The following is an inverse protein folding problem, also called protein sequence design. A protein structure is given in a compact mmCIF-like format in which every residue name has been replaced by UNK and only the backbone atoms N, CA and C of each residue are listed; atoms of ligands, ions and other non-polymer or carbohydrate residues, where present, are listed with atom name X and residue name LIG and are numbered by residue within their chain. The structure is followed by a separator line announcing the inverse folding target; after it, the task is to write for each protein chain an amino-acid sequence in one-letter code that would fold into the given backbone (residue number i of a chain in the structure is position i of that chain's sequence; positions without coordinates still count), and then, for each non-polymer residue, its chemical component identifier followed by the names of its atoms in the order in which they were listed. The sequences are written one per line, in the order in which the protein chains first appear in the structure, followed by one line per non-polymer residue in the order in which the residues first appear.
data_IF_337357958593
#
_entry.id   IF_337357958593
#
_cell.length_a   1.000
_cell.length_b   1.000
_cell.length_c   1.000
_cell.angle_alpha   90.00
_cell.angle_beta   90.00
_cell.angle_gamma   90.00
#
_symmetry.space_group_name_H-M   'P 1'
#
loop_
_entity.id
_entity.type
_entity.pdbx_description
1 polymer ?
#
# COMPACT_ATOMS: atom_id res chain seq x y z
N UNK A 1 -10.35 69.64 -7.19
CA UNK A 1 -10.59 68.03 -7.59
C UNK A 1 -10.36 67.09 -7.46
N UNK A 2 -10.47 66.22 -6.29
CA UNK A 2 -10.72 64.88 -5.66
C UNK A 2 -10.85 63.58 -6.30
N UNK A 3 -9.93 63.57 -6.84
CA UNK A 3 -10.45 62.06 -7.66
C UNK A 3 -10.86 60.57 -6.61
N UNK A 4 -11.97 60.05 -6.67
CA UNK A 4 -12.07 58.72 -5.76
C UNK A 4 -11.63 57.55 -6.47
N UNK A 5 -10.43 57.00 -5.95
CA UNK A 5 -9.96 55.94 -7.20
C UNK A 5 -10.78 54.30 -6.37
N UNK A 6 -11.86 53.69 -6.81
CA UNK A 6 -12.51 52.76 -6.59
C UNK A 6 -11.41 51.58 -6.40
N UNK A 7 -10.70 50.90 -5.53
CA UNK A 7 -9.70 50.29 -5.74
C UNK A 7 -10.25 48.53 -5.37
N UNK A 8 -11.37 47.88 -6.56
CA UNK A 8 -11.61 47.07 -6.63
C UNK A 8 -10.49 45.87 -6.24
N UNK A 9 -10.82 45.45 -5.17
CA UNK A 9 -9.69 44.61 -4.67
C UNK A 9 -10.73 43.64 -4.25
N UNK A 10 -10.29 42.19 -4.98
CA UNK A 10 -11.38 41.22 -4.73
C UNK A 10 -11.71 40.56 -3.14
N UNK A 11 -12.42 40.62 -2.50
CA UNK A 11 -12.79 40.20 -1.24
C UNK A 11 -12.45 38.26 -1.40
N UNK A 12 -11.17 38.75 -0.83
CA UNK A 12 -10.56 37.33 -0.85
C UNK A 12 -11.54 36.30 0.80
N UNK A 13 -12.47 37.12 1.31
CA UNK A 13 -12.88 36.64 2.80
C UNK A 13 -14.22 35.35 2.13
N UNK A 14 -14.07 35.67 1.18
CA UNK A 14 -15.54 34.44 0.55
C UNK A 14 -15.00 33.28 -0.01
N UNK A 15 -12.99 32.99 -0.22
CA UNK A 15 -13.10 31.61 -0.85
C UNK A 15 -12.64 30.83 0.62
N UNK A 16 -13.43 30.06 1.03
CA UNK A 16 -13.04 28.55 1.58
C UNK A 16 -12.14 27.91 1.13
N UNK A 17 -10.66 28.22 1.28
CA UNK A 17 -9.78 27.50 1.40
C UNK A 17 -10.21 25.90 1.35
N UNK A 18 -10.63 25.51 0.44
CA UNK A 18 -10.80 23.63 -0.31
C UNK A 18 -9.27 22.70 0.20
N UNK A 19 -8.24 23.18 0.02
CA UNK A 19 -6.72 23.07 -0.02
C UNK A 19 -6.33 22.47 1.38
N UNK A 20 -6.42 22.77 2.85
CA UNK A 20 -5.96 22.55 4.13
C UNK A 20 -6.71 21.69 4.81
N UNK A 21 -7.43 20.75 4.61
CA UNK A 21 -7.98 19.59 5.53
C UNK A 21 -6.44 18.86 6.72
N UNK A 22 -6.33 19.98 7.34
CA UNK A 22 -5.58 19.48 8.78
C UNK A 22 -6.23 18.66 9.69
N UNK A 23 -5.68 17.64 10.19
CA UNK A 23 -6.83 16.23 10.68
C UNK A 23 -6.99 17.12 12.49
N UNK A 24 -7.08 18.20 12.49
CA UNK A 24 -7.24 18.38 13.84
C UNK A 24 -8.21 19.65 14.83
N UNK A 25 -9.35 19.14 14.08
CA UNK A 25 -10.53 19.78 15.22
C UNK A 25 -11.75 18.88 15.13
N UNK A 26 -11.63 17.48 15.03
CA UNK A 26 -13.07 16.90 15.86
C UNK A 26 -13.42 17.00 16.91
N UNK A 27 -14.25 17.69 17.11
CA UNK A 27 -15.20 16.91 18.07
C UNK A 27 -16.40 16.25 18.06
N UNK A 28 -15.65 15.01 18.61
CA UNK A 28 -16.92 13.67 18.95
C UNK A 28 -17.99 14.32 19.94
N UNK A 29 -18.86 13.96 19.47
CA UNK A 29 -20.03 14.04 20.17
C UNK A 29 -21.55 13.91 19.12
N UNK A 30 -22.09 12.63 18.98
CA UNK A 30 -23.34 11.91 19.46
C UNK A 30 -24.07 11.63 18.20
N UNK A 31 -25.06 10.62 19.17
CA UNK A 31 -26.28 10.30 17.87
C UNK A 31 -26.75 11.07 17.52
N UNK A 32 -27.28 10.59 16.25
CA UNK A 32 -29.25 11.06 16.17
C UNK A 32 -29.02 10.46 14.14
N UNK A 33 -30.34 9.68 14.23
CA UNK A 33 -30.69 9.83 13.31
C UNK A 33 -31.81 11.41 12.65
N UNK A 34 -31.60 11.86 11.33
CA UNK A 34 -32.29 12.70 11.01
C UNK A 34 -32.06 12.89 9.95
N UNK A 35 -33.19 12.55 9.08
CA UNK A 35 -34.03 12.45 7.96
C UNK A 35 -33.95 13.95 7.45
N UNK A 36 -33.92 14.18 6.30
CA UNK A 36 -33.98 15.03 5.22
C UNK A 36 -34.66 16.03 5.60
N UNK A 37 -33.78 17.64 6.04
CA UNK A 37 -34.05 18.46 6.32
C UNK A 37 -34.24 19.33 5.04
N UNK A 38 -34.91 19.97 4.33
CA UNK A 38 -35.36 19.81 3.41
C UNK A 38 -34.97 22.01 3.88
N UNK A 39 -33.89 22.27 3.45
CA UNK A 39 -33.72 23.77 3.28
C UNK A 39 -34.37 24.24 2.53
N UNK A 40 -35.36 25.15 2.79
CA UNK A 40 -36.37 25.77 1.84
C UNK A 40 -35.15 26.88 1.08
N UNK A 41 -34.63 26.42 0.25
CA UNK A 41 -33.55 27.66 -0.94
C UNK A 41 -34.59 27.65 -1.77
N UNK A 42 -34.81 29.13 -2.62
CA UNK A 42 -35.97 29.36 -3.44
C UNK A 42 -34.72 28.87 -4.61
N UNK A 43 -33.69 28.09 -4.28
CA UNK A 43 -32.87 27.49 -6.08
C UNK A 43 -33.25 26.23 -5.85
N UNK A 44 -33.55 25.62 -7.04
CA UNK A 44 -33.42 24.65 -7.33
C UNK A 44 -32.35 23.61 -7.20
N UNK A 45 -32.09 22.77 -6.58
CA UNK A 45 -31.11 21.83 -6.26
C UNK A 45 -31.69 20.53 -7.03
N UNK A 46 -30.71 20.26 -8.32
CA UNK A 46 -30.97 18.53 -8.89
C UNK A 46 -30.79 17.55 -7.75
N UNK A 47 -31.61 16.26 -8.32
CA UNK A 47 -30.98 15.37 -7.57
C UNK A 47 -29.70 14.79 -8.13
N UNK A 48 -29.12 14.63 -6.26
CA UNK A 48 -27.79 14.56 -6.54
C UNK A 48 -27.72 12.77 -7.28
N UNK A 49 -27.92 12.13 -8.69
CA UNK A 49 -27.58 10.60 -8.83
C UNK A 49 -26.54 10.24 -8.20
N UNK A 50 -26.81 9.22 -7.69
CA UNK A 50 -25.61 7.90 -7.35
C UNK A 50 -25.20 7.43 -8.65
N UNK A 51 -23.52 7.12 -8.96
CA UNK A 51 -23.04 6.41 -10.00
C UNK A 51 -23.48 5.37 -9.95
N UNK A 52 -24.24 5.16 -10.94
CA UNK A 52 -24.40 3.89 -11.65
C UNK A 52 -23.53 3.05 -11.87
N UNK A 53 -22.73 2.55 -11.80
CA UNK A 53 -21.51 1.35 -12.04
C UNK A 53 -21.90 0.50 -13.10
N UNK A 54 -21.64 0.29 -14.00
CA UNK A 54 -21.71 -0.74 -15.08
C UNK A 54 -21.27 -2.63 -14.38
N UNK A 55 -21.53 -3.22 -14.35
CA UNK A 55 -20.82 -4.76 -13.60
C UNK A 55 -19.46 -4.87 -14.80
N UNK A 56 -18.98 -4.05 -15.06
CA UNK A 56 -17.33 -4.42 -14.95
C UNK A 56 -16.91 -5.44 -13.60
N UNK A 57 -16.43 -6.07 -14.22
CA UNK A 57 -15.66 -7.42 -13.39
C UNK A 57 -14.56 -6.53 -12.43
N UNK A 58 -14.98 -6.14 -11.11
CA UNK A 58 -14.20 -5.85 -10.83
C UNK A 58 -12.76 -5.50 -10.92
N UNK A 59 -11.81 -5.50 -11.09
CA UNK A 59 -10.31 -5.64 -11.63
C UNK A 59 -9.39 -5.60 -10.12
N UNK A 60 -9.43 -6.63 -9.57
CA UNK A 60 -8.49 -7.01 -8.95
C UNK A 60 -6.82 -6.31 -8.44
N UNK A 61 -6.95 -4.98 -8.08
CA UNK A 61 -6.15 -4.00 -8.42
C UNK A 61 -4.82 -4.31 -7.31
N UNK A 62 -5.03 -5.17 -6.26
CA UNK A 62 -3.73 -5.90 -5.39
C UNK A 62 -3.73 -7.18 -5.81
N UNK A 63 -4.15 -8.08 -7.01
CA UNK A 63 -3.73 -9.29 -7.29
C UNK A 63 -3.10 -8.65 -8.70
N UNK A 64 -3.26 -7.55 -9.81
CA UNK A 64 -2.44 -7.23 -10.24
C UNK A 64 -0.91 -6.31 -10.21
N UNK A 65 -1.05 -6.50 -8.65
CA UNK A 65 0.29 -5.73 -8.38
C UNK A 65 0.85 -6.75 -7.91
N UNK A 66 1.14 -7.80 -7.16
CA UNK A 66 1.24 -8.67 -6.84
C UNK A 66 1.88 -10.11 -8.30
N UNK A 67 1.09 -10.03 -9.13
CA UNK A 67 1.60 -10.29 -10.47
C UNK A 67 2.93 -9.73 -11.17
N UNK A 68 2.68 -8.36 -10.96
CA UNK A 68 3.74 -7.29 -11.41
C UNK A 68 5.17 -7.62 -10.72
N UNK A 69 5.17 -7.73 -9.25
CA UNK A 69 5.75 -8.25 -8.26
C UNK A 69 6.44 -9.57 -8.37
N UNK A 70 5.44 -10.37 -8.64
CA UNK A 70 6.31 -11.95 -8.85
C UNK A 70 6.96 -11.74 -10.12
N UNK A 71 6.05 -11.68 -11.42
CA UNK A 71 7.08 -11.66 -12.49
C UNK A 71 8.61 -10.86 -12.22
N UNK A 72 8.47 -9.50 -12.15
CA UNK A 72 9.80 -8.76 -11.64
C UNK A 72 10.82 -9.58 -11.12
N UNK A 73 10.81 -10.87 -10.31
CA UNK A 73 11.42 -11.25 -9.59
C UNK A 73 11.66 -12.67 -9.89
N UNK A 74 11.08 -12.93 -11.34
CA UNK A 74 11.55 -14.34 -12.03
C UNK A 74 12.47 -13.49 -12.53
N UNK A 75 12.26 -12.37 -13.40
CA UNK A 75 13.16 -11.66 -14.29
C UNK A 75 14.62 -10.93 -13.52
N UNK A 76 14.66 -10.78 -12.34
CA UNK A 76 15.66 -10.37 -12.10
C UNK A 76 16.74 -12.05 -10.94
N UNK A 77 15.91 -13.07 -10.92
CA UNK A 77 16.53 -14.22 -10.72
C UNK A 77 18.40 -14.45 -11.34
N UNK A 78 18.77 -14.50 -10.58
CA UNK A 78 20.62 -15.00 -11.09
C UNK A 78 20.29 -15.73 -11.66
N UNK A 79 19.96 -16.75 -11.85
CA UNK A 79 20.04 -18.24 -11.99
C UNK A 79 19.69 -18.00 -13.74
N UNK A 80 18.81 -17.45 -14.21
CA UNK A 80 17.86 -16.63 -15.01
C UNK A 80 18.63 -16.16 -16.04
N UNK A 81 19.23 -15.43 -15.78
CA UNK A 81 20.40 -14.11 -16.46
C UNK A 81 21.69 -14.89 -16.98
N UNK A 82 21.95 -15.13 -18.19
CA UNK A 82 23.44 -15.90 -18.31
C UNK A 82 24.13 -14.79 -17.53
N UNK A 83 24.84 -15.83 -16.41
CA UNK A 83 26.37 -15.41 -15.96
C UNK A 83 27.05 -15.27 -16.55
N UNK A 84 27.40 -13.55 -17.07
CA UNK A 84 28.46 -13.26 -18.01
C UNK A 84 29.80 -13.56 -17.07
N UNK A 85 31.04 -13.96 -17.89
CA UNK A 85 31.92 -15.04 -17.77
C UNK A 85 32.84 -13.70 -16.90
N UNK A 86 32.60 -12.78 -16.04
CA UNK A 86 33.54 -12.20 -15.50
C UNK A 86 33.86 -12.46 -13.65
N UNK A 87 35.31 -11.71 -13.22
CA UNK A 87 35.26 -12.20 -12.12
C UNK A 87 34.18 -11.43 -11.10
N UNK A 88 33.65 -12.04 -10.22
CA UNK A 88 32.63 -11.53 -9.42
C UNK A 88 33.04 -10.96 -8.12
N UNK A 89 32.43 -9.68 -7.98
CA UNK A 89 33.56 -9.00 -6.61
C UNK A 89 32.57 -10.02 -5.31
N UNK A 90 33.63 -10.71 -4.93
CA UNK A 90 32.83 -11.61 -3.62
C UNK A 90 33.11 -11.19 -1.92
N UNK A 91 32.21 -11.04 -1.33
CA UNK A 91 32.03 -10.34 -0.06
C UNK A 91 32.05 -11.10 1.10
N UNK A 92 33.26 -11.19 1.97
CA UNK A 92 33.24 -12.08 2.93
C UNK A 92 32.19 -12.22 4.01
N UNK A 93 31.28 -13.35 4.15
CA UNK A 93 30.34 -13.35 5.48
C UNK A 93 29.23 -12.63 4.74
N UNK A 94 28.79 -12.22 3.22
CA UNK A 94 27.49 -11.90 3.06
C UNK A 94 27.27 -13.61 2.02
N UNK A 95 25.75 -13.84 2.09
CA UNK A 95 25.26 -14.98 1.30
C UNK A 95 24.89 -14.34 0.05
N UNK A 96 25.26 -15.23 -1.15
CA UNK A 96 24.90 -14.50 -2.50
C UNK A 96 23.32 -13.99 -2.84
N UNK A 97 22.38 -14.73 -2.27
CA UNK A 97 21.12 -14.25 -2.08
C UNK A 97 20.87 -12.97 -1.95
N UNK A 98 21.45 -11.57 -1.63
CA UNK A 98 20.98 -10.74 -1.34
C UNK A 98 21.68 -9.82 -2.08
N UNK A 99 20.96 -9.86 -3.61
CA UNK A 99 21.97 -9.10 -4.56
C UNK A 99 21.03 -7.50 -4.27
N UNK A 100 19.82 -7.74 -3.59
CA UNK A 100 18.76 -6.53 -3.13
C UNK A 100 19.54 -6.10 -2.23
N UNK A 101 19.64 -6.52 -1.17
CA UNK A 101 20.53 -5.48 0.32
C UNK A 101 22.03 -4.91 -0.56
N UNK A 102 22.79 -5.89 -1.32
CA UNK A 102 24.03 -5.66 -1.59
C UNK A 102 23.91 -4.21 -2.49
N UNK A 103 22.81 -4.02 -3.50
CA UNK A 103 22.76 -2.80 -4.16
C UNK A 103 22.18 -1.53 -3.43
N UNK A 104 21.58 -1.80 -2.61
CA UNK A 104 21.02 -0.83 -1.57
C UNK A 104 22.06 -0.16 -0.69
N UNK A 105 23.14 -1.28 -0.60
CA UNK A 105 24.11 -0.81 0.62
C UNK A 105 25.12 -0.16 -0.43
N UNK A 106 25.48 -0.20 -1.75
CA UNK A 106 25.84 0.50 -2.63
C UNK A 106 25.55 1.31 -3.11
N UNK A 107 24.06 2.03 -3.37
CA UNK A 107 23.91 3.12 -3.57
C UNK A 107 23.83 4.17 -2.44
N UNK A 108 23.79 3.89 -0.79
CA UNK A 108 23.32 4.35 0.50
C UNK A 108 25.24 4.75 0.45
N UNK A 109 25.99 4.08 0.09
CA UNK A 109 27.75 4.11 -0.38
C UNK A 109 27.77 5.10 -0.89
N UNK A 110 27.64 5.05 -2.40
CA UNK A 110 27.68 6.25 -3.36
C UNK A 110 27.28 7.78 -3.03
N UNK A 111 25.99 7.83 -2.41
CA UNK A 111 25.00 8.85 -1.88
C UNK A 111 26.51 9.77 -0.57
N UNK A 112 26.53 8.56 0.47
CA UNK A 112 27.42 9.11 1.72
C UNK A 112 28.83 9.58 1.07
N UNK A 113 29.42 9.25 0.01
CA UNK A 113 30.98 9.54 -0.81
C UNK A 113 30.71 11.06 -1.48
N UNK A 114 29.35 10.92 -2.58
CA UNK A 114 28.68 12.36 -3.43
C UNK A 114 28.78 13.51 -2.58
N UNK A 115 28.04 12.95 -1.11
CA UNK A 115 27.30 14.16 -0.45
C UNK A 115 28.30 14.62 1.06
N UNK A 116 29.57 13.57 1.11
CA UNK A 116 30.70 13.54 2.52
C UNK A 116 29.62 13.42 3.62
N UNK A 117 29.11 13.15 3.95
CA UNK A 117 27.72 12.99 4.98
C UNK A 117 27.65 11.24 5.41
N UNK A 118 27.78 11.50 6.56
CA UNK A 118 26.94 9.50 7.00
C UNK A 118 25.64 9.56 7.19
N UNK A 119 24.99 8.40 6.98
CA UNK A 119 23.33 7.99 6.71
C UNK A 119 23.44 7.67 8.24
N UNK A 120 22.32 7.92 9.25
CA UNK A 120 21.94 7.00 10.03
C UNK A 120 20.82 5.96 9.59
N UNK A 121 21.82 5.33 10.21
CA UNK A 121 20.38 3.67 9.86
C UNK A 121 18.28 3.82 10.76
N UNK A 122 17.74 3.88 9.85
CA UNK A 122 16.51 3.78 10.11
C UNK A 122 16.20 2.53 11.37
N UNK A 123 15.05 3.31 12.03
CA UNK A 123 14.49 1.82 12.62
C UNK A 123 14.12 0.41 11.28
N UNK A 124 13.62 0.83 10.23
CA UNK A 124 12.99 -0.13 9.58
C UNK A 124 14.42 -1.05 8.90
N UNK A 125 15.70 -0.48 8.51
CA UNK A 125 16.87 -1.33 8.28
C UNK A 125 17.28 -1.82 9.00
N UNK A 126 17.28 -1.71 10.73
CA UNK A 126 18.08 -2.25 11.66
C UNK A 126 16.82 -3.48 11.55
N UNK A 127 16.04 -3.15 11.34
CA UNK A 127 14.85 -4.49 11.52
C UNK A 127 15.92 -5.75 10.25
N UNK A 128 15.82 -4.89 9.57
CA UNK A 128 16.09 -5.54 7.63
C UNK A 128 17.17 -5.87 8.15
N UNK A 129 18.41 -5.60 8.66
CA UNK A 129 19.78 -6.03 9.15
C UNK A 129 19.32 -7.16 10.13
N UNK A 130 18.51 -7.12 11.11
CA UNK A 130 18.39 -8.02 12.04
C UNK A 130 18.32 -9.55 11.07
N UNK A 131 17.01 -9.06 10.73
CA UNK A 131 16.55 -10.56 9.49
C UNK A 131 17.44 -11.43 8.65
N UNK A 132 18.11 -10.34 7.98
CA UNK A 132 19.70 -10.98 6.60
C UNK A 132 20.25 -11.62 7.63
N UNK A 133 21.33 -10.70 9.18
CA UNK A 133 21.43 -11.85 10.20
C UNK A 133 21.27 -13.09 10.27
N UNK A 134 20.14 -12.84 10.74
CA UNK A 134 19.21 -14.49 11.21
C UNK A 134 18.87 -15.52 9.74
N UNK A 135 19.47 -15.69 8.81
CA UNK A 135 19.30 -16.18 7.59
C UNK A 135 17.79 -16.51 6.90
N UNK A 136 16.53 -15.81 7.62
CA UNK A 136 15.31 -15.77 7.41
C UNK A 136 15.04 -15.45 6.20
N UNK A 137 16.17 -14.23 5.44
CA UNK A 137 15.43 -13.91 4.08
C UNK A 137 15.91 -14.96 2.75
N UNK A 138 16.73 -15.93 3.18
CA UNK A 138 17.10 -16.84 1.79
C UNK A 138 16.39 -17.81 2.11
N UNK A 139 14.95 -17.90 2.03
CA UNK A 139 14.09 -18.79 1.69
C UNK A 139 13.65 -18.40 0.61
N UNK A 140 14.06 -19.75 -0.13
CA UNK A 140 13.61 -20.36 -1.53
C UNK A 140 11.88 -20.33 -1.42
N UNK A 141 11.16 -20.65 -0.51
CA UNK A 141 9.99 -20.44 -0.16
C UNK A 141 9.26 -19.23 -0.87
N UNK A 142 9.81 -17.89 -0.82
CA UNK A 142 9.23 -16.90 -1.22
C UNK A 142 9.36 -16.67 -2.71
N UNK A 143 10.24 -17.28 -3.32
CA UNK A 143 10.19 -17.62 -5.49
C UNK A 143 9.09 -18.58 -5.39
N UNK A 144 8.81 -19.45 -4.84
CA UNK A 144 7.80 -20.65 -4.96
C UNK A 144 6.84 -19.90 -4.81
N UNK A 145 6.89 -19.46 -3.83
CA UNK A 145 5.44 -18.42 -3.54
C UNK A 145 4.55 -17.71 -5.40
N UNK A 146 5.97 -16.86 -4.83
CA UNK A 146 5.78 -15.44 -6.56
C UNK A 146 5.79 -16.48 -7.96
N UNK A 147 6.37 -17.47 -8.04
CA UNK A 147 5.87 -18.62 -9.80
C UNK A 147 4.43 -19.07 -9.50
N UNK A 148 3.92 -19.43 -8.10
CA UNK A 148 2.96 -20.20 -7.69
C UNK A 148 1.42 -19.04 -7.69
N UNK A 149 1.75 -17.95 -7.41
CA UNK A 149 1.55 -16.73 -7.87
C UNK A 149 0.74 -16.44 -9.52
N UNK A 150 1.87 -16.42 -9.60
CA UNK A 150 1.50 -16.37 -11.47
C UNK A 150 0.80 -17.12 -12.23
N UNK A 151 1.11 -18.61 -11.49
CA UNK A 151 0.56 -19.56 -12.23
C UNK A 151 -0.82 -19.91 -12.30
N UNK A 152 -1.27 -20.16 -10.60
CA UNK A 152 -2.66 -19.77 -10.17
C UNK A 152 -3.50 -18.79 -10.93
N UNK A 153 -2.90 -17.79 -11.82
CA UNK A 153 -3.48 -16.39 -12.12
C UNK A 153 -3.97 -16.42 -13.46
N UNK A 154 -2.84 -17.27 -14.21
CA UNK A 154 -3.22 -17.74 -15.49
C UNK A 154 -4.44 -18.50 -16.22
N UNK A 155 -5.22 -19.18 -14.77
CA UNK A 155 -6.59 -20.08 -14.92
C UNK A 155 -7.37 -18.92 -14.51
N UNK A 156 -8.38 -18.16 -15.68
CA UNK A 156 -9.45 -17.07 -15.34
C UNK A 156 -10.00 -18.05 -15.01
N UNK A 157 -10.64 -19.21 -14.34
CA UNK A 157 -11.43 -19.75 -14.10
C UNK A 157 -11.39 -20.29 -12.43
N UNK A 158 -12.32 -19.66 -11.61
CA UNK A 158 -12.40 -19.29 -10.29
C UNK A 158 -11.44 -19.47 -9.08
N UNK A 159 -10.63 -17.96 -9.09
CA UNK A 159 -10.38 -18.04 -8.06
C UNK A 159 -10.50 -17.27 -6.71
N UNK A 160 -10.05 -18.06 -6.00
CA UNK A 160 -10.93 -17.88 -4.43
C UNK A 160 -10.28 -16.71 -3.83
N UNK A 161 -10.95 -15.42 -3.49
CA UNK A 161 -10.41 -14.19 -2.70
C UNK A 161 -10.21 -14.53 -1.80
N UNK A 162 -10.38 -15.24 -1.00
CA UNK A 162 -9.69 -15.74 0.33
C UNK A 162 -8.28 -15.85 0.10
N UNK A 163 -7.83 -16.21 -1.12
CA UNK A 163 -5.93 -15.98 -0.81
C UNK A 163 -5.60 -14.89 -0.58
N UNK A 164 -6.18 -14.22 -0.81
CA UNK A 164 -5.45 -12.47 -1.28
C UNK A 164 -6.42 -11.30 -0.14
N UNK A 165 -6.58 -11.85 0.95
CA UNK A 165 -7.09 -11.05 1.82
C UNK A 165 -6.29 -9.99 2.69
N UNK A 166 -6.45 -8.66 2.66
CA UNK A 166 -5.56 -8.37 3.14
C UNK A 166 -5.42 -7.97 4.67
N UNK A 167 -4.20 -7.92 5.36
CA UNK A 167 -3.98 -8.49 6.55
C UNK A 167 -4.95 -7.69 7.10
N UNK A 168 -6.00 -6.86 7.23
CA UNK A 168 -6.86 -6.27 8.53
C UNK A 168 -8.20 -7.12 7.97
N UNK A 169 -8.46 -7.37 6.91
CA UNK A 169 -9.80 -8.39 6.08
C UNK A 169 -9.52 -9.70 6.85
N UNK A 170 -8.01 -10.41 6.87
CA UNK A 170 -7.68 -11.88 7.67
C UNK A 170 -7.66 -11.83 8.50
N UNK A 171 -7.60 -10.54 9.51
CA UNK A 171 -7.78 -10.35 11.11
C UNK A 171 -9.24 -10.61 11.52
N UNK A 172 -9.72 -9.68 10.83
CA UNK A 172 -11.43 -9.70 11.08
C UNK A 172 -11.79 -11.02 11.00
N UNK A 173 -11.67 -11.82 9.48
CA UNK A 173 -11.87 -13.13 9.71
C UNK A 173 -11.90 -13.73 10.59
N UNK A 174 -10.21 -14.14 10.82
CA UNK A 174 -10.02 -14.81 12.41
C UNK A 174 -10.69 -14.34 13.46
N UNK A 175 -11.53 -12.97 14.13
CA UNK A 175 -11.85 -13.02 14.95
C UNK A 175 -13.47 -13.42 14.73
N UNK A 176 -14.02 -13.36 13.27
CA UNK A 176 -15.08 -14.04 13.20
C UNK A 176 -14.98 -15.78 13.57
N UNK A 177 -13.93 -16.41 13.29
CA UNK A 177 -14.02 -18.03 13.59
C UNK A 177 -13.93 -17.71 14.47
N UNK A 178 -13.73 -17.43 15.50
CA UNK A 178 -13.69 -17.63 17.27
C UNK A 178 -15.14 -16.90 17.76
N UNK A 179 -15.25 -16.46 17.01
CA UNK A 179 -17.14 -16.22 17.76
C UNK A 179 -18.04 -17.59 17.19
N UNK A 180 -18.07 -18.01 16.01
CA UNK A 180 -18.89 -19.11 15.68
C UNK A 180 -18.29 -20.68 16.15
N UNK A 181 -17.08 -20.86 16.81
CA UNK A 181 -16.70 -22.11 17.71
C UNK A 181 -17.83 -22.01 19.34
N UNK A 182 -18.30 -21.14 19.74
CA UNK A 182 -18.55 -21.01 20.95
C UNK A 182 -19.72 -22.02 21.47
N UNK A 183 -20.45 -22.08 20.38
CA UNK A 183 -22.49 -21.89 20.94
C UNK A 183 -22.07 -23.92 21.02
N UNK A 184 -21.46 -24.67 20.77
CA UNK A 184 -21.48 -25.84 20.09
C UNK A 184 -21.53 -27.04 21.36
N UNK A 185 -21.22 -26.74 23.23
CA UNK A 185 -21.41 -28.06 23.93
C UNK A 185 -22.06 -27.39 25.17
N UNK A 186 -23.24 -27.29 25.00
CA UNK A 186 -24.48 -27.44 25.96
C UNK A 186 -25.84 -27.94 25.86
N UNK A 187 -25.81 -29.46 25.34
CA UNK A 187 -26.87 -30.27 26.09
C UNK A 187 -26.46 -31.43 26.55
N UNK A 188 -26.62 -31.71 27.76
CA UNK A 188 -26.41 -33.26 27.89
C UNK A 188 -27.59 -34.31 27.32
#
# INVERSE_FOLDING_TARGET
MSENICEDKPNLSSFVNIGTLDDSSLPFSGDDKSQSAVSNSDIYQPARLNPTFYDEKRKNHALERAKRRAARFILEDPDMCEEEDLPKEIYFGSSNADNFVRKKLEERQKYEEENFLRLQLTKKEKQIQRRLLSGEIADTSMQVNQMQLLLQSSDDDEMNPAAFLTKKKRKQLRRLRYKKGGNSSAYQ
#
